data_IF_377374250779
#
_entry.id   IF_377374250779
#
_cell.length_a   1.000
_cell.length_b   1.000
_cell.length_c   1.000
_cell.angle_alpha   90.00
_cell.angle_beta   90.00
_cell.angle_gamma   90.00
#
_symmetry.space_group_name_H-M   'P 1'
#
loop_
_entity.id
_entity.type
_entity.pdbx_description
1 polymer ?
#
# COMPACT_ATOMS: atom_id res chain seq x y z
N UNK A 1 -9.36 19.97 -27.95
CA UNK A 1 -9.78 20.69 -27.31
C UNK A 1 -11.78 19.98 -27.04
N UNK A 2 -12.27 19.17 -28.13
CA UNK A 2 -13.37 18.62 -27.96
C UNK A 2 -13.14 17.34 -26.90
N UNK A 3 -12.16 16.50 -26.93
CA UNK A 3 -11.81 15.08 -26.80
C UNK A 3 -11.48 15.56 -25.12
N UNK A 4 -11.08 16.72 -25.05
CA UNK A 4 -10.50 17.15 -23.31
C UNK A 4 -11.76 17.76 -22.46
N UNK A 5 -12.65 18.17 -23.16
CA UNK A 5 -13.81 18.56 -22.67
C UNK A 5 -14.98 17.13 -22.13
N UNK A 6 -14.69 16.28 -22.87
CA UNK A 6 -15.44 14.96 -22.84
C UNK A 6 -14.82 14.36 -21.91
N UNK A 7 -13.64 14.30 -21.81
CA UNK A 7 -13.02 13.69 -20.54
C UNK A 7 -13.11 14.40 -19.20
N UNK A 8 -13.14 15.91 -19.18
CA UNK A 8 -13.40 16.50 -18.09
C UNK A 8 -14.84 16.05 -17.76
N UNK A 9 -15.78 16.15 -18.20
CA UNK A 9 -17.27 15.61 -17.80
C UNK A 9 -17.51 14.21 -17.77
N UNK A 10 -16.86 13.18 -18.55
CA UNK A 10 -16.90 12.15 -17.78
C UNK A 10 -16.23 11.71 -16.52
N UNK A 11 -15.12 12.15 -16.08
CA UNK A 11 -14.19 12.27 -14.78
C UNK A 11 -15.40 13.10 -13.79
N UNK A 12 -15.76 13.60 -14.21
CA UNK A 12 -16.62 14.68 -12.85
C UNK A 12 -17.91 13.54 -12.80
N UNK A 13 -18.76 13.53 -13.80
CA UNK A 13 -19.73 12.34 -13.41
C UNK A 13 -19.41 11.15 -13.11
N UNK A 14 -18.19 10.36 -13.11
CA UNK A 14 -17.95 8.83 -12.36
C UNK A 14 -17.67 9.37 -10.98
N UNK A 15 -17.06 10.47 -11.01
CA UNK A 15 -17.04 11.04 -9.42
C UNK A 15 -18.02 10.71 -8.61
N UNK A 16 -19.29 11.86 -9.21
CA UNK A 16 -20.14 11.91 -8.59
C UNK A 16 -21.18 11.06 -8.38
N UNK A 17 -21.36 9.73 -9.38
CA UNK A 17 -21.74 8.72 -9.61
C UNK A 17 -21.36 7.70 -8.42
N UNK A 18 -20.19 7.91 -8.09
CA UNK A 18 -19.35 7.31 -6.99
C UNK A 18 -19.51 7.80 -5.65
N UNK A 19 -19.66 9.05 -5.99
CA UNK A 19 -19.66 9.34 -4.29
C UNK A 19 -18.79 9.69 -3.43
N UNK A 20 -18.06 10.30 -4.55
CA UNK A 20 -16.46 11.09 -4.30
C UNK A 20 -16.42 12.73 -3.94
N UNK A 21 -16.15 12.38 -3.00
CA UNK A 21 -15.78 14.37 -3.19
C UNK A 21 -14.79 14.79 -3.30
N UNK A 22 -14.67 15.86 -4.14
CA UNK A 22 -13.27 16.89 -5.03
C UNK A 22 -11.88 16.51 -3.88
N UNK A 23 -12.23 16.55 -2.26
CA UNK A 23 -10.88 16.87 -1.99
C UNK A 23 -10.31 15.07 -1.75
N UNK A 24 -11.49 14.66 -1.68
CA UNK A 24 -10.80 12.59 -1.31
C UNK A 24 -10.32 12.05 -2.68
N UNK A 25 -10.81 12.91 -3.88
CA UNK A 25 -10.21 11.96 -5.19
C UNK A 25 -8.73 12.98 -5.21
N UNK A 26 -9.12 13.94 -5.00
CA UNK A 26 -7.76 15.51 -4.74
C UNK A 26 -6.41 14.67 -3.85
N UNK A 27 -6.50 14.28 -3.06
CA UNK A 27 -5.81 13.47 -2.01
C UNK A 27 -4.98 12.14 -2.61
N UNK A 28 -6.20 11.52 -3.10
CA UNK A 28 -5.98 9.77 -3.46
C UNK A 28 -4.83 10.11 -4.65
N UNK A 29 -5.33 11.32 -5.76
CA UNK A 29 -4.29 11.33 -6.96
C UNK A 29 -3.24 12.00 -6.69
N UNK A 30 -3.07 12.84 -5.35
CA UNK A 30 -1.55 13.47 -5.14
C UNK A 30 -1.81 15.18 -5.67
N UNK A 31 -2.89 15.19 -5.87
CA UNK A 31 -3.36 16.57 -6.50
C UNK A 31 -3.73 17.36 -5.40
N UNK A 32 -3.96 18.95 -5.24
CA UNK A 32 -4.45 19.95 -4.74
C UNK A 32 -6.14 19.88 -5.17
N UNK A 33 -7.26 20.04 -4.20
CA UNK A 33 -8.18 19.98 -4.38
C UNK A 33 -8.95 21.21 -5.62
N UNK A 34 -7.92 22.59 -5.09
CA UNK A 34 -8.20 23.92 -6.26
C UNK A 34 -7.85 23.34 -7.73
N UNK A 35 -6.81 22.82 -7.86
CA UNK A 35 -6.48 22.27 -9.19
C UNK A 35 -7.30 20.89 -9.68
N UNK A 36 -7.67 20.17 -8.65
CA UNK A 36 -8.90 19.31 -9.33
C UNK A 36 -10.23 20.11 -9.92
N UNK A 37 -10.78 20.93 -8.79
CA UNK A 37 -11.66 21.87 -9.35
C UNK A 37 -11.35 22.73 -10.49
N UNK A 38 -10.37 23.22 -11.06
CA UNK A 38 -9.78 23.64 -12.04
C UNK A 38 -9.80 23.12 -13.41
N UNK A 39 -9.30 21.53 -13.35
CA UNK A 39 -9.57 20.84 -13.98
C UNK A 39 -11.19 20.63 -14.62
N UNK A 40 -12.18 20.16 -13.48
CA UNK A 40 -13.25 19.52 -13.60
C UNK A 40 -14.32 21.15 -14.20
N UNK A 41 -13.64 21.80 -13.83
CA UNK A 41 -14.20 23.30 -14.54
C UNK A 41 -13.60 23.71 -15.83
N UNK A 42 -12.60 23.22 -16.56
CA UNK A 42 -11.72 22.89 -17.60
C UNK A 42 -11.04 24.30 -17.87
N UNK A 43 -10.46 25.11 -16.67
CA UNK A 43 -9.46 26.29 -16.05
C UNK A 43 -8.51 25.92 -16.26
N UNK A 44 -8.25 24.66 -16.17
CA UNK A 44 -6.95 23.91 -16.27
C UNK A 44 -6.89 22.63 -16.76
N UNK A 45 -5.65 22.45 -18.11
CA UNK A 45 -5.23 21.01 -18.32
C UNK A 45 -4.56 20.25 -17.73
N UNK A 46 -5.08 19.42 -17.58
CA UNK A 46 -4.05 17.98 -17.06
C UNK A 46 -2.96 17.59 -17.52
N UNK A 47 -1.76 17.39 -17.42
CA UNK A 47 -0.81 16.79 -18.05
C UNK A 47 -1.75 14.90 -18.33
N UNK A 48 -1.22 14.14 -18.79
CA UNK A 48 -1.32 12.66 -19.18
C UNK A 48 -1.62 11.87 -17.67
N UNK A 49 -0.01 11.90 -17.29
CA UNK A 49 0.44 11.37 -15.95
C UNK A 49 -1.01 11.70 -14.97
N UNK A 50 -1.48 12.97 -15.09
CA UNK A 50 -2.41 13.38 -14.00
C UNK A 50 -3.65 13.23 -14.39
N UNK A 51 -4.17 12.55 -15.75
CA UNK A 51 -5.11 11.90 -15.85
C UNK A 51 -5.22 10.76 -15.67
N UNK A 52 -4.27 9.69 -15.82
CA UNK A 52 -3.96 8.55 -15.37
C UNK A 52 -3.79 8.13 -13.81
N UNK A 53 -3.30 9.46 -13.29
CA UNK A 53 -3.59 9.08 -11.38
C UNK A 53 -5.07 9.31 -11.18
N UNK A 54 -5.94 10.50 -12.18
CA UNK A 54 -6.97 10.99 -11.28
C UNK A 54 -8.01 9.38 -11.56
N UNK A 55 -7.67 8.84 -12.91
CA UNK A 55 -8.20 7.71 -12.99
C UNK A 55 -8.04 6.50 -12.38
N UNK A 56 -7.13 6.06 -12.02
CA UNK A 56 -6.76 5.20 -11.27
C UNK A 56 -7.36 5.04 -9.79
N UNK A 57 -6.86 6.39 -9.02
CA UNK A 57 -7.30 6.81 -7.87
C UNK A 57 -9.03 7.05 -7.82
N UNK A 58 -9.60 7.14 -8.47
CA UNK A 58 -11.19 7.58 -8.99
C UNK A 58 -11.71 5.42 -9.04
N UNK A 59 -11.08 4.51 -9.80
CA UNK A 59 -11.38 3.27 -9.61
C UNK A 59 -11.69 2.63 -8.42
N UNK A 60 -10.55 3.05 -7.20
CA UNK A 60 -10.46 2.71 -6.18
C UNK A 60 -11.48 2.89 -5.27
N UNK A 61 -12.78 3.76 -5.62
CA UNK A 61 -13.62 4.20 -5.32
C UNK A 61 -14.92 3.70 -6.34
N UNK A 62 -14.99 2.63 -6.77
CA UNK A 62 -15.56 1.97 -7.90
C UNK A 62 -16.98 1.26 -7.22
N UNK A 63 -18.58 1.69 -6.55
CA UNK A 63 -18.77 0.64 -6.49
C UNK A 63 -19.33 -0.46 -6.35
N UNK A 64 -18.99 -0.54 -8.12
CA UNK A 64 -18.93 -2.29 -8.85
C UNK A 64 -17.40 -2.90 -8.59
N UNK A 65 -16.96 -2.47 -8.07
CA UNK A 65 -15.58 -3.30 -7.58
C UNK A 65 -15.41 -3.30 -6.29
N UNK A 66 -16.40 -4.35 -5.10
CA UNK A 66 -16.56 -4.24 -3.86
C UNK A 66 -15.30 -4.44 -2.86
N UNK A 67 -14.35 -5.43 -3.63
CA UNK A 67 -13.29 -6.01 -3.13
C UNK A 67 -11.93 -5.04 -3.23
N UNK A 68 -10.82 -5.12 -2.54
CA UNK A 68 -9.47 -3.84 -3.07
C UNK A 68 -8.51 -5.06 -2.06
N UNK A 69 -7.23 -5.50 -3.44
CA UNK A 69 -6.08 -6.53 -2.52
C UNK A 69 -5.48 -5.13 -2.49
N UNK A 70 -4.20 -5.55 -1.57
CA UNK A 70 -3.32 -4.51 -1.00
C UNK A 70 -2.39 -5.36 -0.22
N UNK A 71 -1.28 -5.08 -0.23
CA UNK A 71 -0.17 -5.50 0.56
C UNK A 71 0.15 -5.39 1.76
N UNK A 72 -0.09 -5.95 3.03
CA UNK A 72 -0.49 -5.90 4.61
C UNK A 72 0.89 -5.89 5.22
N UNK A 73 1.63 -6.15 4.56
CA UNK A 73 3.31 -6.89 5.13
C UNK A 73 4.25 -6.83 4.21
N UNK A 74 5.37 -5.98 4.12
CA UNK A 74 6.35 -6.40 2.90
C UNK A 74 7.62 -6.63 3.71
N UNK A 75 8.49 -7.50 3.95
CA UNK A 75 9.68 -7.85 4.08
C UNK A 75 10.74 -8.43 3.17
N UNK A 76 11.53 -7.43 2.89
CA UNK A 76 12.51 -7.70 2.11
C UNK A 76 14.26 -7.69 2.95
N UNK A 77 15.27 -8.51 2.43
CA UNK A 77 16.24 -8.32 2.58
C UNK A 77 17.29 -8.10 1.44
N UNK A 78 17.87 -7.20 1.43
CA UNK A 78 19.51 -7.03 0.70
C UNK A 78 20.40 -7.68 1.51
N UNK A 79 21.61 -8.06 0.19
CA UNK A 79 22.74 -8.88 0.91
C UNK A 79 23.49 -7.33 0.65
N UNK A 80 23.79 -6.61 1.28
CA UNK A 80 24.07 -5.15 0.85
C UNK A 80 24.45 -4.58 2.42
N UNK A 81 25.29 -3.63 2.61
CA UNK A 81 25.67 -2.80 4.25
C UNK A 81 25.43 -1.45 3.96
N UNK A 82 25.50 -1.36 2.26
CA UNK A 82 24.98 0.49 1.86
C UNK A 82 23.69 0.36 2.18
N UNK A 83 22.73 1.22 3.04
CA UNK A 83 21.43 1.30 3.56
C UNK A 83 21.48 2.56 2.78
N UNK A 84 21.91 3.25 2.61
CA UNK A 84 21.92 4.68 1.53
C UNK A 84 21.63 4.25 0.00
N UNK A 85 22.38 3.41 -0.40
CA UNK A 85 21.77 2.64 -1.91
C UNK A 85 20.13 2.27 -1.59
N UNK A 86 19.79 1.31 -0.62
CA UNK A 86 18.41 1.08 -0.34
C UNK A 86 17.48 1.89 -0.21
N UNK A 87 17.65 2.68 0.53
CA UNK A 87 17.11 4.10 0.82
C UNK A 87 16.82 5.01 -0.30
N UNK A 88 18.16 5.39 -0.71
CA UNK A 88 18.12 6.43 -2.28
C UNK A 88 17.43 5.42 -3.60
N UNK A 89 18.04 4.47 -4.22
CA UNK A 89 17.81 3.88 -5.33
C UNK A 89 16.61 2.86 -5.40
N UNK A 90 16.46 2.10 -4.11
CA UNK A 90 15.33 1.07 -4.43
C UNK A 90 14.08 1.88 -3.80
N UNK A 91 14.21 2.50 -2.56
CA UNK A 91 12.82 3.15 -1.75
C UNK A 91 12.71 4.31 -2.50
N UNK A 92 13.85 5.60 -2.97
CA UNK A 92 13.81 6.87 -4.03
C UNK A 92 13.23 7.76 -2.35
N UNK A 93 14.02 7.17 -1.72
CA UNK A 93 13.44 8.34 -0.86
C UNK A 93 14.98 9.09 -0.27
N UNK A 94 14.79 10.60 -0.11
CA UNK A 94 15.81 11.05 0.61
C UNK A 94 16.51 10.69 2.33
N UNK A 95 17.75 10.17 2.35
CA UNK A 95 17.66 9.63 3.28
C UNK A 95 18.08 10.64 4.90
N UNK A 96 18.35 12.23 4.39
CA UNK A 96 18.40 13.60 5.35
C UNK A 96 16.97 13.55 6.10
N UNK A 97 15.27 12.78 5.17
CA UNK A 97 14.45 12.61 6.39
C UNK A 97 14.02 11.10 7.11
N UNK A 98 15.58 10.50 7.08
CA UNK A 98 15.20 9.07 7.41
C UNK A 98 15.75 9.73 9.16
N UNK A 99 15.34 9.23 10.26
CA UNK A 99 15.22 9.40 11.43
C UNK A 99 16.50 8.08 11.96
N UNK A 100 18.00 8.79 12.36
CA UNK A 100 18.44 7.00 12.69
C UNK A 100 18.47 7.01 14.22
N UNK A 101 18.41 5.47 13.99
CA UNK A 101 18.33 5.19 16.10
C UNK A 101 19.31 4.44 16.32
N UNK A 102 20.23 4.25 17.03
CA UNK A 102 21.71 3.41 17.56
C UNK A 102 20.98 1.74 18.23
N UNK A 103 19.96 1.45 18.09
CA UNK A 103 19.25 0.33 18.44
C UNK A 103 17.85 -0.33 17.48
N UNK A 104 18.10 -1.47 17.44
CA UNK A 104 17.33 -2.37 16.29
C UNK A 104 16.53 -3.60 16.81
N UNK A 105 16.06 -4.45 15.98
CA UNK A 105 15.09 -5.60 16.69
C UNK A 105 15.78 -6.27 15.28
N UNK A 106 15.12 -7.62 15.50
CA UNK A 106 15.89 -9.02 15.17
C UNK A 106 17.52 -9.32 14.82
N UNK A 107 18.18 -8.87 16.17
CA UNK A 107 19.36 -8.64 16.17
C UNK A 107 20.06 -7.53 15.32
N UNK A 108 19.61 -6.80 14.18
CA UNK A 108 19.96 -5.63 13.91
C UNK A 108 20.58 -4.42 14.90
N UNK A 109 21.59 -4.01 14.69
CA UNK A 109 21.95 -3.35 15.62
C UNK A 109 21.46 -1.31 15.33
N UNK A 110 20.92 -1.28 14.41
CA UNK A 110 20.69 0.24 14.20
C UNK A 110 19.53 -0.01 13.09
N UNK A 111 18.87 1.22 13.09
CA UNK A 111 17.94 1.26 12.10
C UNK A 111 17.51 3.06 11.47
N UNK A 112 17.05 2.73 10.06
CA UNK A 112 16.92 4.03 9.84
C UNK A 112 15.22 4.06 9.19
N UNK A 113 14.47 5.44 10.11
CA UNK A 113 12.47 5.31 10.44
C UNK A 113 12.57 6.60 9.42
N UNK A 114 11.55 6.40 8.59
CA UNK A 114 10.68 7.55 8.17
C UNK A 114 9.04 7.26 8.68
N UNK A 115 8.27 7.72 9.24
CA UNK A 115 6.80 7.15 9.92
C UNK A 115 7.14 6.07 10.31
N UNK A 116 5.96 4.99 9.20
CA UNK A 116 6.26 3.70 9.41
C UNK A 116 7.17 2.51 8.69
N UNK A 117 7.94 3.64 8.24
CA UNK A 117 8.77 2.67 6.97
C UNK A 117 9.86 2.76 7.53
N UNK A 118 10.39 1.27 7.91
CA UNK A 118 11.07 1.15 9.09
C UNK A 118 12.84 0.13 7.77
N UNK A 119 14.18 0.90 8.01
CA UNK A 119 15.04 0.09 7.32
C UNK A 119 16.37 -0.18 8.51
N UNK A 120 16.25 -1.56 8.87
CA UNK A 120 16.81 -2.13 9.41
C UNK A 120 18.57 -2.16 8.78
N UNK A 121 19.66 -1.98 9.72
CA UNK A 121 21.38 -2.05 9.03
C UNK A 121 22.11 -3.28 9.81
N UNK A 122 22.92 -4.12 9.81
CA UNK A 122 23.81 -4.59 9.93
C UNK A 122 25.20 -4.30 9.68
N UNK A 123 26.25 -4.85 10.08
CA UNK A 123 27.17 -4.49 9.92
C UNK A 123 28.50 -5.74 9.22
N UNK A 124 27.30 -6.48 9.51
CA UNK A 124 27.61 -8.10 8.82
C UNK A 124 26.85 -8.22 7.22
N UNK A 125 27.50 -8.26 6.03
CA UNK A 125 27.29 -8.56 4.80
C UNK A 125 25.98 -9.60 4.92
N UNK A 126 26.64 -10.57 5.73
CA UNK A 126 25.54 -12.11 5.61
C UNK A 126 23.98 -11.54 5.91
N UNK A 127 23.87 -10.50 6.90
CA UNK A 127 22.52 -9.69 7.33
C UNK A 127 21.99 -9.25 6.41
N UNK A 128 23.05 -7.91 6.18
CA UNK A 128 22.74 -6.92 5.48
C UNK A 128 21.88 -5.70 5.80
N UNK A 129 21.42 -4.75 4.72
CA UNK A 129 20.13 -4.47 5.01
C UNK A 129 18.42 -5.21 4.79
N UNK A 130 17.31 -4.99 5.74
CA UNK A 130 16.17 -5.55 5.61
C UNK A 130 15.73 -4.19 5.97
N UNK A 131 14.35 -4.28 4.92
CA UNK A 131 13.53 -3.57 5.02
C UNK A 131 12.63 -3.79 5.75
N UNK A 132 11.04 -3.73 5.70
CA UNK A 132 10.55 -3.91 7.26
C UNK A 132 9.37 -2.82 6.73
N UNK A 133 8.09 -3.01 6.09
CA UNK A 133 6.80 -2.38 6.03
C UNK A 133 5.53 -3.17 6.67
N UNK A 134 4.90 -2.92 7.52
CA UNK A 134 3.83 -3.10 8.52
C UNK A 134 2.24 -2.49 7.63
N UNK A 135 1.59 -2.73 7.68
CA UNK A 135 0.21 -2.48 8.33
C UNK A 135 0.23 -0.81 7.47
N UNK A 136 0.25 0.01 8.70
CA UNK A 136 0.53 1.36 8.10
C UNK A 136 1.57 1.49 7.17
N UNK A 137 2.44 1.25 7.30
CA UNK A 137 3.98 1.34 6.81
C UNK A 137 3.87 1.05 4.78
N UNK A 138 2.92 -0.08 4.97
CA UNK A 138 2.69 -0.64 3.42
C UNK A 138 1.49 0.83 2.64
N UNK A 139 0.68 1.48 3.77
CA UNK A 139 0.22 2.56 3.13
C UNK A 139 0.94 3.96 3.19
N UNK A 140 1.49 3.91 3.95
CA UNK A 140 2.54 4.67 3.53
C UNK A 140 3.44 5.04 2.42
N UNK A 141 3.88 3.81 2.41
CA UNK A 141 4.99 3.59 1.23
C UNK A 141 4.61 3.84 0.17
N UNK A 142 3.13 3.25 -0.25
CA UNK A 142 2.05 3.02 -1.33
C UNK A 142 1.96 4.51 -1.92
N UNK A 143 1.53 5.69 -0.68
CA UNK A 143 1.55 6.68 -1.05
C UNK A 143 3.07 7.60 -1.92
N UNK A 144 3.72 6.84 -1.44
CA UNK A 144 5.43 7.46 -2.15
C UNK A 144 5.26 6.68 -3.17
N UNK A 145 5.01 5.66 -3.37
CA UNK A 145 5.09 4.72 -4.54
C UNK A 145 3.94 5.63 -5.76
N UNK A 146 3.15 6.43 -5.45
CA UNK A 146 1.80 7.20 -5.96
C UNK A 146 2.58 8.63 -6.72
N UNK A 147 2.94 8.72 -5.72
CA UNK A 147 3.96 10.15 -5.73
C UNK A 147 5.14 10.14 -6.70
N UNK A 148 5.59 9.20 -6.92
CA UNK A 148 6.88 8.48 -7.56
C UNK A 148 6.36 8.16 -8.81
N UNK A 149 4.96 8.21 -9.16
CA UNK A 149 4.75 7.23 -10.23
C UNK A 149 4.99 6.10 -11.09
N UNK A 150 5.20 5.11 -9.76
CA UNK A 150 5.37 3.98 -9.08
C UNK A 150 4.63 3.09 -8.82
N UNK A 151 4.50 1.91 -9.66
CA UNK A 151 3.37 0.72 -8.87
C UNK A 151 3.82 0.09 -7.88
N UNK A 152 3.57 -1.16 -6.93
CA UNK A 152 4.32 -2.08 -6.50
C UNK A 152 5.13 -3.07 -7.16
N UNK A 153 4.72 -2.99 -8.29
CA UNK A 153 5.64 -4.25 -9.36
C UNK A 153 6.91 -3.58 -9.58
N UNK A 154 6.90 -2.27 -9.85
CA UNK A 154 7.82 -1.73 -10.52
C UNK A 154 8.79 -1.60 -9.11
N UNK A 155 8.37 -1.19 -7.79
CA UNK A 155 9.00 -1.42 -6.50
C UNK A 155 9.84 -2.73 -6.38
N UNK A 156 8.94 -3.73 -7.14
CA UNK A 156 9.72 -5.23 -6.74
C UNK A 156 10.66 -5.22 -7.46
N UNK A 157 10.28 -5.16 -8.93
CA UNK A 157 11.51 -5.38 -9.81
C UNK A 157 13.25 -4.74 -9.33
N UNK A 158 12.76 -3.16 -8.88
CA UNK A 158 13.70 -2.37 -8.50
C UNK A 158 14.43 -3.37 -7.30
N UNK A 159 13.73 -3.95 -6.66
CA UNK A 159 14.54 -4.87 -5.53
C UNK A 159 14.90 -6.29 -5.73
N UNK A 160 14.27 -6.53 -6.66
CA UNK A 160 14.92 -7.95 -7.14
C UNK A 160 16.47 -7.34 -8.12
N UNK A 161 16.33 -6.45 -8.87
CA UNK A 161 17.24 -5.80 -9.28
C UNK A 161 18.31 -5.86 -8.60
N UNK A 162 18.35 -4.87 -6.87
CA UNK A 162 19.32 -4.87 -6.18
C UNK A 162 19.42 -6.33 -5.44
N UNK A 163 19.45 -7.56 -5.57
CA UNK A 163 19.30 -8.55 -5.10
C UNK A 163 18.50 -8.88 -3.73
N UNK A 164 17.23 -8.30 -3.74
CA UNK A 164 16.59 -8.42 -2.54
C UNK A 164 15.69 -9.92 -2.76
N UNK A 165 15.97 -10.51 -1.11
CA UNK A 165 14.98 -11.74 -1.29
C UNK A 165 13.76 -11.20 -0.28
N UNK A 166 12.71 -11.70 -0.78
CA UNK A 166 11.78 -11.32 0.21
C UNK A 166 11.19 -12.85 0.85
N UNK A 167 11.40 -12.17 2.10
CA UNK A 167 11.08 -12.29 3.84
C UNK A 167 9.94 -13.04 3.64
N UNK A 168 8.79 -12.23 3.65
CA UNK A 168 7.28 -12.05 4.21
C UNK A 168 6.64 -11.06 2.94
N UNK A 169 5.63 -11.68 2.49
CA UNK A 169 4.30 -11.03 1.87
C UNK A 169 3.38 -11.01 2.67
N UNK A 170 2.10 -10.23 3.07
CA UNK A 170 1.21 -10.63 3.09
C UNK A 170 0.13 -9.89 2.07
N UNK A 171 -0.68 -10.34 1.85
CA UNK A 171 -1.53 -9.48 0.72
C UNK A 171 -3.38 -10.10 1.62
N UNK A 172 -3.54 -8.78 1.72
CA UNK A 172 -5.07 -8.38 2.46
C UNK A 172 -6.15 -8.21 1.66
N UNK A 173 -7.26 -8.84 1.56
CA UNK A 173 -8.33 -8.56 0.82
C UNK A 173 -8.98 -7.47 1.70
N UNK A 174 -9.54 -6.29 1.24
CA UNK A 174 -10.64 -5.42 2.06
C UNK A 174 -12.13 -5.63 1.02
N UNK A 175 -13.02 -6.06 1.95
CA UNK A 175 -14.62 -6.44 1.45
C UNK A 175 -15.30 -4.82 1.72
N UNK A 176 -15.32 -3.78 0.92
CA UNK A 176 -15.75 -2.48 1.16
C UNK A 176 -17.27 -2.76 1.24
N UNK A 177 -17.83 -3.33 1.05
CA UNK A 177 -19.40 -3.74 1.02
C UNK A 177 -20.52 -4.83 1.79
N UNK A 178 -19.37 -5.74 1.73
CA UNK A 178 -20.01 -6.70 2.66
C UNK A 178 -20.49 -8.21 1.74
N UNK A 179 -19.95 -8.41 0.70
CA UNK A 179 -20.11 -9.23 -0.25
C UNK A 179 -19.52 -10.62 -0.01
N UNK A 180 -18.46 -11.07 0.92
CA UNK A 180 -17.41 -11.96 1.41
C UNK A 180 -18.13 -12.22 2.71
N UNK A 181 -19.22 -13.15 2.67
CA UNK A 181 -19.73 -13.77 4.47
C UNK A 181 -18.67 -14.26 4.87
N UNK A 182 -17.65 -13.56 5.55
CA UNK A 182 -16.44 -14.15 6.55
C UNK A 182 -16.90 -15.23 7.49
N UNK A 183 -18.03 -15.02 8.18
CA UNK A 183 -18.65 -15.65 9.51
C UNK A 183 -18.29 -17.49 8.50
N UNK A 184 -19.06 -17.29 7.42
CA UNK A 184 -19.51 -18.65 6.65
C UNK A 184 -18.02 -18.68 6.17
N UNK A 185 -17.02 -18.58 5.86
CA UNK A 185 -15.91 -18.64 5.07
C UNK A 185 -15.21 -18.97 6.46
N UNK A 186 -14.92 -18.55 7.53
CA UNK A 186 -13.94 -18.99 8.87
C UNK A 186 -14.90 -20.19 9.03
N UNK A 187 -16.12 -20.63 8.73
CA UNK A 187 -16.94 -21.70 9.56
C UNK A 187 -16.31 -22.80 8.58
N UNK A 188 -16.24 -22.46 7.17
CA UNK A 188 -16.28 -23.53 5.86
C UNK A 188 -14.26 -24.01 6.22
N UNK A 189 -13.55 -23.21 6.17
CA UNK A 189 -12.28 -23.53 6.83
C UNK A 189 -11.85 -24.20 8.00
N UNK A 190 -12.65 -24.06 8.99
CA UNK A 190 -12.38 -25.02 10.08
C UNK A 190 -13.30 -26.32 9.88
N UNK A 191 -14.26 -26.45 9.34
CA UNK A 191 -14.87 -27.58 8.40
C UNK A 191 -13.91 -28.18 8.19
N UNK A 192 -12.86 -28.12 7.50
CA UNK A 192 -11.73 -28.76 6.60
C UNK A 192 -12.85 -29.03 4.71
N UNK A 193 -13.93 -27.65 5.03
CA UNK A 193 -14.53 -28.02 3.67
C UNK A 193 -14.00 -27.07 2.12
N UNK A 194 -12.46 -26.65 2.95
CA UNK A 194 -11.69 -25.57 1.97
C UNK A 194 -10.61 -26.28 1.60
N UNK A 195 -10.96 -26.07 -0.03
CA UNK A 195 -9.53 -26.81 -0.55
C UNK A 195 -8.24 -25.76 -0.46
N UNK A 196 -7.23 -25.96 0.31
CA UNK A 196 -5.78 -25.04 -0.07
C UNK A 196 -4.65 -25.58 -0.58
N UNK A 197 -3.99 -25.28 -1.35
CA UNK A 197 -2.89 -25.45 -1.50
C UNK A 197 -1.73 -24.97 -0.32
N UNK A 198 -1.76 -24.61 0.54
CA UNK A 198 -1.26 -24.24 1.81
C UNK A 198 -1.35 -25.18 2.52
N UNK A 199 -0.10 -24.97 3.81
CA UNK A 199 0.56 -26.34 4.36
C UNK A 199 -0.73 -26.10 5.62
N UNK A 200 -1.14 -24.87 6.00
CA UNK A 200 -1.64 -24.75 7.24
C UNK A 200 -2.62 -23.37 7.35
N UNK A 201 -3.90 -23.00 7.85
CA UNK A 201 -4.33 -21.44 7.87
C UNK A 201 -4.58 -21.61 9.30
N UNK A 202 -4.49 -20.30 9.59
CA UNK A 202 -5.21 -19.74 11.13
C UNK A 202 -6.09 -18.36 11.25
N UNK A 203 -7.25 -18.91 11.85
CA UNK A 203 -8.01 -17.96 11.85
C UNK A 203 -7.92 -16.86 13.43
N UNK A 204 -7.77 -15.64 13.03
CA UNK A 204 -7.78 -14.31 13.68
C UNK A 204 -9.01 -13.62 13.79
N UNK A 205 -10.07 -12.99 14.38
CA UNK A 205 -10.67 -12.50 14.94
C UNK A 205 -10.14 -11.37 15.66
N UNK A 206 -10.18 -10.18 15.13
CA UNK A 206 -10.16 -8.82 16.20
C UNK A 206 -11.31 -8.29 16.48
N UNK A 207 -11.62 -7.70 17.68
CA UNK A 207 -12.83 -7.13 17.53
C UNK A 207 -13.91 -7.81 18.45
N UNK A 208 -13.98 -8.97 18.54
CA UNK A 208 -14.44 -9.75 19.74
C UNK A 208 -14.32 -9.36 21.10
N UNK A 209 -15.16 -8.44 21.84
CA UNK A 209 -15.58 -8.73 23.22
C UNK A 209 -15.35 -10.14 23.39
N UNK A 210 -14.62 -10.80 24.28
CA UNK A 210 -13.97 -11.52 24.72
C UNK A 210 -14.90 -11.74 26.13
N UNK A 211 -16.21 -12.18 26.10
CA UNK A 211 -17.38 -12.50 27.51
C UNK A 211 -15.94 -13.53 28.21
N UNK A 212 -16.07 -12.51 29.27
CA UNK A 212 -14.69 -13.44 30.09
C UNK A 212 -15.49 -14.29 31.46
N UNK A 213 -17.06 -14.89 31.32
CA UNK A 213 -17.69 -15.47 31.70
C UNK A 213 -17.90 -17.23 31.56
N UNK A 214 -16.96 -17.29 31.05
CA UNK A 214 -16.99 -18.98 30.93
C UNK A 214 -15.60 -19.60 31.70
N UNK A 215 -15.68 -19.37 33.28
CA UNK A 215 -14.44 -20.38 33.98
C UNK A 215 -15.85 -21.84 34.41
N UNK A 216 -15.15 -22.77 34.34
CA UNK A 216 -15.60 -24.05 34.38
C UNK A 216 -15.22 -24.36 35.68
#
# INVERSE_FOLDING_TARGET
>A
MENEKIWIKELKEKRLAYGVSQNKLAVASHITRPYLSDIETGKAVPTQQVKEDLLNALERFNPDNPLEMLFDYVRIRFPTNDVSQIIGEVLRLNMDYMLHEDFGYYSYPEHYRFGDIVVLVSHDVSKGVLLELKGKGCRQFENFLLAQHRSWYGFFQDCMEHKGIFKRLDLAINDKTGILNIPELAKKCKQEECISVFRSFKNYRSGELVHRDEKP
#
